data_IF_126991677300
#
_entry.id   IF_126991677300
#
_cell.length_a   1.000
_cell.length_b   1.000
_cell.length_c   1.000
_cell.angle_alpha   90.00
_cell.angle_beta   90.00
_cell.angle_gamma   90.00
#
_symmetry.space_group_name_H-M   'P 1'
#
loop_
_entity.id
_entity.type
_entity.pdbx_description
1 polymer ?
#
# COMPACT_ATOMS: atom_id res chain seq x y z
N UNK A 1 -22.77 24.51 -6.83
CA UNK A 1 -23.41 23.80 -7.34
C UNK A 1 -24.52 23.37 -6.47
N UNK A 2 -25.92 24.01 -5.99
CA UNK A 2 -26.34 23.48 -4.70
C UNK A 2 -27.58 22.34 -5.51
N UNK A 3 -27.43 20.84 -4.97
CA UNK A 3 -28.46 20.14 -5.66
C UNK A 3 -29.48 20.19 -4.58
N UNK A 4 -30.63 20.39 -5.32
CA UNK A 4 -32.02 20.36 -4.21
C UNK A 4 -32.34 18.87 -4.40
N UNK A 5 -33.43 18.50 -3.76
CA UNK A 5 -34.11 16.90 -3.71
C UNK A 5 -34.16 16.89 -5.09
N UNK A 6 -35.03 17.03 -5.10
CA UNK A 6 -35.63 16.42 -6.95
C UNK A 6 -34.77 16.54 -8.18
N UNK A 7 -33.31 16.87 -7.93
CA UNK A 7 -32.28 16.47 -8.71
C UNK A 7 -31.36 15.50 -8.12
N UNK A 8 -31.54 14.58 -7.26
CA UNK A 8 -31.34 13.83 -6.70
C UNK A 8 -30.84 12.37 -7.67
N UNK A 9 -31.92 12.42 -8.39
CA UNK A 9 -31.92 11.27 -9.80
C UNK A 9 -31.10 11.29 -10.78
N UNK A 10 -30.24 12.50 -10.71
CA UNK A 10 -28.93 13.09 -11.52
C UNK A 10 -27.74 12.04 -10.90
N UNK A 11 -27.45 12.19 -9.32
CA UNK A 11 -26.57 11.63 -8.84
C UNK A 11 -26.55 9.74 -8.18
N UNK A 12 -28.18 9.72 -8.20
CA UNK A 12 -28.58 7.82 -8.11
C UNK A 12 -28.21 7.44 -9.41
N UNK A 13 -28.60 8.22 -10.52
CA UNK A 13 -28.37 7.74 -11.82
C UNK A 13 -26.56 7.69 -12.15
N UNK A 14 -25.73 8.46 -11.73
CA UNK A 14 -24.41 8.33 -11.80
C UNK A 14 -23.84 7.00 -11.07
N UNK A 15 -24.33 7.07 -9.83
CA UNK A 15 -24.09 5.88 -8.75
C UNK A 15 -24.61 4.37 -9.45
N UNK A 16 -25.60 4.66 -9.73
CA UNK A 16 -26.23 3.20 -10.46
C UNK A 16 -25.44 2.71 -11.82
N UNK A 17 -24.83 4.12 -12.91
CA UNK A 17 -24.12 3.65 -14.05
C UNK A 17 -22.73 3.10 -13.99
N UNK A 18 -22.41 4.12 -12.44
CA UNK A 18 -20.45 3.84 -11.51
C UNK A 18 -20.73 2.60 -11.30
N UNK A 19 -21.85 2.05 -10.86
CA UNK A 19 -22.19 0.34 -9.99
C UNK A 19 -21.89 -1.18 -11.19
N UNK A 20 -23.24 -0.02 -12.32
CA UNK A 20 -23.03 -0.75 -13.38
C UNK A 20 -21.90 -1.67 -14.09
N UNK A 21 -21.17 0.14 -14.43
CA UNK A 21 -19.79 -0.41 -15.11
C UNK A 21 -18.63 -1.44 -14.25
N UNK A 22 -18.50 -1.02 -13.08
CA UNK A 22 -17.77 -1.40 -11.80
C UNK A 22 -18.14 -3.05 -11.95
N UNK A 23 -19.16 -3.47 -12.03
CA UNK A 23 -19.80 -4.88 -12.03
C UNK A 23 -18.88 -5.41 -13.34
N UNK A 24 -19.28 -4.60 -14.65
CA UNK A 24 -19.22 -5.16 -15.63
C UNK A 24 -17.57 -5.26 -16.15
N UNK A 25 -17.05 -4.45 -15.52
CA UNK A 25 -14.93 -4.66 -15.36
C UNK A 25 -14.62 -5.78 -14.72
N UNK A 26 -15.13 -5.88 -13.89
CA UNK A 26 -15.19 -7.32 -13.04
C UNK A 26 -15.46 -8.36 -13.28
N UNK A 27 -16.74 -8.55 -14.16
CA UNK A 27 -17.07 -9.72 -14.92
C UNK A 27 -16.06 -9.65 -16.16
N UNK A 28 -15.89 -9.06 -16.89
CA UNK A 28 -14.94 -9.00 -17.86
C UNK A 28 -13.81 -9.09 -18.45
N UNK A 29 -13.22 -8.55 -16.89
CA UNK A 29 -11.71 -8.77 -16.73
C UNK A 29 -11.58 -9.06 -15.31
N UNK A 30 -11.95 -9.72 -14.81
CA UNK A 30 -11.97 -10.76 -13.83
C UNK A 30 -11.50 -9.85 -12.49
N UNK A 31 -10.28 -10.68 -12.20
CA UNK A 31 -9.30 -9.75 -11.03
C UNK A 31 -8.51 -8.58 -11.43
N UNK A 32 -9.15 -7.77 -11.82
CA UNK A 32 -9.11 -5.91 -12.53
C UNK A 32 -8.82 -5.45 -11.41
N UNK A 33 -9.78 -5.76 -10.33
CA UNK A 33 -10.48 -4.53 -9.44
C UNK A 33 -9.48 -5.66 -7.60
N UNK A 34 -9.92 -6.92 -7.32
CA UNK A 34 -9.90 -7.59 -6.31
C UNK A 34 -8.41 -8.53 -6.52
N UNK A 35 -7.60 -8.34 -7.56
CA UNK A 35 -6.40 -9.00 -7.86
C UNK A 35 -5.50 -7.61 -8.13
N UNK A 36 -5.70 -6.52 -9.02
CA UNK A 36 -4.80 -5.65 -9.68
C UNK A 36 -4.82 -4.20 -9.22
N UNK A 37 -5.79 -4.05 -8.71
CA UNK A 37 -6.19 -2.34 -7.92
C UNK A 37 -6.43 -2.87 -6.65
N UNK A 38 -7.02 -3.94 -5.92
CA UNK A 38 -7.10 -4.18 -4.78
C UNK A 38 -5.21 -3.75 -4.08
N UNK A 39 -5.46 -2.25 -3.06
CA UNK A 39 -4.23 -2.19 -2.62
C UNK A 39 -3.04 -3.40 -1.80
N UNK A 40 -4.43 -4.23 -0.73
CA UNK A 40 -3.90 -5.37 -0.02
C UNK A 40 -3.06 -6.42 -1.02
N UNK A 41 -4.40 -6.77 -1.84
CA UNK A 41 -3.08 -7.32 -2.97
C UNK A 41 -1.95 -7.12 -3.38
N UNK A 42 -1.86 -5.58 -4.27
CA UNK A 42 -0.40 -5.24 -5.17
C UNK A 42 0.52 -5.62 -3.60
N UNK A 43 0.11 -4.78 -2.47
CA UNK A 43 1.02 -4.74 -1.52
C UNK A 43 1.74 -6.22 -0.60
N UNK A 44 0.52 -7.37 -0.77
CA UNK A 44 1.52 -8.42 -0.12
C UNK A 44 2.02 -9.23 -1.92
N UNK A 45 1.65 -8.58 -3.16
CA UNK A 45 2.26 -9.55 -4.34
C UNK A 45 3.73 -8.79 -4.08
N UNK A 46 3.85 -7.35 -3.90
CA UNK A 46 5.48 -6.53 -3.87
C UNK A 46 5.72 -7.54 -2.56
N UNK A 47 5.58 -7.28 -1.38
CA UNK A 47 6.29 -7.81 -0.61
C UNK A 47 7.25 -9.22 -0.95
N UNK A 48 6.16 -10.23 -0.92
CA UNK A 48 6.04 -11.77 -1.95
C UNK A 48 7.49 -11.62 -2.60
N UNK A 49 7.82 -10.70 -3.76
CA UNK A 49 8.22 -10.12 -4.80
C UNK A 49 9.63 -10.03 -4.07
N UNK A 50 9.92 -8.75 -3.45
CA UNK A 50 10.73 -8.15 -2.74
C UNK A 50 11.62 -9.75 -2.05
N UNK A 51 10.92 -10.24 -1.42
CA UNK A 51 11.70 -11.56 -0.33
C UNK A 51 11.89 -12.67 -1.47
N UNK A 52 11.37 -12.59 -2.28
CA UNK A 52 12.04 -13.55 -3.22
C UNK A 52 13.32 -12.84 -4.01
N UNK A 53 13.80 -11.70 -4.23
CA UNK A 53 14.55 -10.95 -4.52
C UNK A 53 16.21 -11.30 -3.39
N UNK A 54 15.16 -11.03 -2.31
CA UNK A 54 16.27 -10.72 -0.97
C UNK A 54 16.89 -12.10 -0.38
N UNK A 55 15.75 -13.40 -0.09
CA UNK A 55 16.01 -14.55 0.35
C UNK A 55 16.29 -15.47 -0.48
N UNK A 56 15.39 -15.33 -1.89
CA UNK A 56 15.63 -16.31 -3.21
C UNK A 56 14.20 -17.22 -3.48
N UNK A 57 14.12 -17.99 -3.98
CA UNK A 57 13.26 -19.26 -4.10
C UNK A 57 12.76 -19.87 -2.94
N UNK A 58 11.72 -20.22 -2.82
CA UNK A 58 10.99 -20.87 -1.32
C UNK A 58 12.29 -21.81 -1.18
N UNK A 59 12.84 -22.49 -1.67
CA UNK A 59 14.08 -23.88 -1.20
C UNK A 59 15.15 -23.32 -0.81
N UNK A 60 15.66 -21.60 -0.83
CA UNK A 60 16.68 -21.38 -0.51
C UNK A 60 15.99 -20.49 1.35
N UNK A 61 15.12 -20.09 0.63
CA UNK A 61 14.06 -19.37 2.17
C UNK A 61 14.01 -20.66 3.04
N UNK A 62 13.07 -21.57 3.03
CA UNK A 62 13.24 -22.86 3.72
C UNK A 62 15.31 -23.20 4.17
N UNK A 63 16.33 -23.22 3.45
CA UNK A 63 17.47 -23.44 4.03
C UNK A 63 17.85 -22.62 4.48
N UNK A 64 17.80 -21.56 4.25
CA UNK A 64 18.31 -20.23 4.98
C UNK A 64 17.34 -20.14 6.62
N UNK A 65 16.17 -20.93 6.95
CA UNK A 65 15.55 -20.59 8.08
C UNK A 65 15.65 -21.52 9.32
N UNK A 66 16.40 -23.04 8.34
CA UNK A 66 17.00 -24.25 8.94
C UNK A 66 18.78 -24.10 9.36
N UNK A 67 19.41 -22.66 8.56
CA UNK A 67 20.86 -22.71 9.24
C UNK A 67 20.30 -22.01 10.77
N UNK A 68 21.62 -22.28 11.44
CA UNK A 68 21.96 -21.38 12.75
C UNK A 68 21.95 -19.90 12.06
N UNK A 69 22.03 -18.59 13.15
CA UNK A 69 21.94 -17.22 13.22
C UNK A 69 23.25 -17.08 12.61
N UNK A 70 23.69 -16.92 11.56
CA UNK A 70 24.63 -16.36 10.84
C UNK A 70 24.84 -15.22 10.86
N UNK A 71 25.66 -14.56 10.67
CA UNK A 71 25.94 -12.76 9.90
C UNK A 71 25.71 -12.71 8.70
N UNK A 72 25.59 -13.40 7.81
CA UNK A 72 25.26 -13.54 6.34
C UNK A 72 23.51 -13.52 6.47
N UNK A 73 22.68 -14.29 7.21
CA UNK A 73 21.53 -14.91 7.74
C UNK A 73 20.93 -13.35 8.27
N UNK A 74 21.42 -12.42 9.35
CA UNK A 74 21.14 -11.41 10.09
C UNK A 74 20.98 -10.36 9.08
N UNK A 75 21.75 -10.16 7.66
CA UNK A 75 21.81 -8.90 6.96
C UNK A 75 20.93 -9.26 5.59
N UNK A 76 20.23 -10.28 5.68
CA UNK A 76 19.47 -10.64 4.27
C UNK A 76 17.97 -10.17 5.14
N UNK A 77 17.75 -10.83 6.50
CA UNK A 77 16.66 -10.26 7.15
C UNK A 77 16.72 -8.97 7.37
N UNK A 78 17.73 -8.36 7.67
CA UNK A 78 17.77 -7.01 8.04
C UNK A 78 17.16 -6.20 6.54
N UNK A 79 17.71 -6.48 5.54
CA UNK A 79 17.41 -6.31 4.02
C UNK A 79 16.13 -6.49 3.95
N UNK A 80 15.52 -7.52 4.05
CA UNK A 80 14.35 -7.63 3.99
C UNK A 80 12.85 -6.42 4.54
N UNK A 81 13.57 -6.43 5.85
CA UNK A 81 12.80 -5.81 7.00
C UNK A 81 13.25 -3.83 6.07
N UNK A 82 13.83 -3.39 6.34
CA UNK A 82 14.54 -2.05 5.66
C UNK A 82 13.50 -1.88 4.15
N UNK A 83 13.54 -2.95 2.99
CA UNK A 83 13.14 -2.43 2.18
C UNK A 83 11.40 -2.85 2.15
N UNK A 84 11.00 -3.29 3.47
CA UNK A 84 9.79 -3.10 3.53
C UNK A 84 9.06 -2.64 3.98
N UNK A 85 10.02 -1.65 4.59
CA UNK A 85 9.65 -0.65 6.01
C UNK A 85 9.68 0.78 4.89
N UNK A 86 10.53 0.91 3.91
CA UNK A 86 10.48 1.99 2.70
C UNK A 86 9.61 1.98 1.98
N UNK A 87 9.20 0.88 1.54
CA UNK A 87 7.79 0.75 0.41
C UNK A 87 6.50 1.10 1.48
N UNK A 88 6.42 0.45 2.71
CA UNK A 88 5.10 0.83 3.47
C UNK A 88 5.42 2.84 3.99
N UNK A 89 6.48 2.81 4.12
CA UNK A 89 6.50 4.79 4.21
C UNK A 89 6.30 5.25 3.16
N UNK A 90 6.41 4.70 2.19
CA UNK A 90 6.15 5.48 0.73
C UNK A 90 5.00 5.31 0.32
N UNK A 91 4.36 4.66 0.67
CA UNK A 91 3.16 3.82 0.33
C UNK A 91 1.79 5.13 1.26
N UNK A 92 2.59 5.00 2.46
CA UNK A 92 1.86 5.93 3.66
C UNK A 92 1.71 7.37 3.68
N UNK A 93 3.37 7.78 2.79
CA UNK A 93 3.48 9.18 2.94
C UNK A 93 2.91 9.80 1.08
N UNK A 94 2.32 8.63 0.54
CA UNK A 94 2.02 9.13 -1.30
C UNK A 94 0.68 9.22 -1.06
N UNK A 95 0.13 8.89 0.28
CA UNK A 95 -1.71 9.03 0.82
C UNK A 95 -1.67 10.45 0.95
N UNK A 96 -1.13 10.82 1.99
CA UNK A 96 -0.19 12.11 2.89
C UNK A 96 -0.63 13.33 1.65
N UNK A 97 0.81 13.03 0.77
CA UNK A 97 0.84 13.64 -0.35
C UNK A 97 -0.53 14.08 -1.39
N UNK A 98 -1.08 13.22 -1.25
CA UNK A 98 -2.66 13.45 -1.84
C UNK A 98 -3.29 14.34 -1.39
N UNK A 99 -3.24 15.08 -0.01
CA UNK A 99 -4.71 15.76 0.17
C UNK A 99 -3.57 16.67 0.97
N UNK A 100 -2.05 16.83 0.68
CA UNK A 100 -1.01 18.14 1.04
C UNK A 100 -0.27 18.54 0.57
N UNK A 101 0.25 19.58 0.27
CA UNK A 101 1.30 20.23 -0.96
C UNK A 101 2.45 18.90 -0.34
N UNK A 102 2.62 17.75 -1.59
CA UNK A 102 4.14 17.06 -1.04
C UNK A 102 5.47 17.46 -1.26
N UNK A 103 6.18 18.82 -1.53
CA UNK A 103 7.33 19.17 -1.72
C UNK A 103 7.28 19.59 -0.02
N UNK A 104 6.72 20.33 0.11
CA UNK A 104 6.91 21.70 1.44
C UNK A 104 6.24 20.47 2.57
N UNK A 105 5.98 19.36 2.84
CA UNK A 105 5.18 18.34 3.65
C UNK A 105 6.19 17.08 3.95
N UNK A 106 7.05 16.83 2.82
CA UNK A 106 8.37 16.01 2.96
C UNK A 106 9.34 16.51 3.38
N UNK A 107 9.55 18.09 3.14
CA UNK A 107 10.65 18.88 3.78
C UNK A 107 10.03 18.98 5.50
N UNK A 108 9.02 19.17 5.69
CA UNK A 108 8.65 19.08 6.94
C UNK A 108 8.12 17.80 7.78
N UNK A 109 7.92 17.04 7.04
CA UNK A 109 8.36 15.79 7.81
C UNK A 109 9.89 15.31 8.51
N UNK A 110 11.09 15.53 7.56
CA UNK A 110 12.01 15.47 7.77
C UNK A 110 12.85 16.58 9.07
N UNK A 111 11.89 17.80 8.70
CA UNK A 111 12.55 19.11 9.89
C UNK A 111 11.55 18.71 11.28
N UNK A 112 10.62 18.36 11.31
CA UNK A 112 9.76 17.74 12.46
C UNK A 112 8.63 18.97 12.37
N UNK A 113 8.61 19.92 12.03
CA UNK A 113 7.42 20.57 11.75
C UNK A 113 5.96 20.27 10.92
N UNK A 114 5.71 19.44 10.42
CA UNK A 114 4.37 18.83 9.99
C UNK A 114 3.71 18.37 10.95
N UNK A 115 2.42 18.64 10.98
CA UNK A 115 1.12 18.42 11.74
C UNK A 115 0.98 16.85 12.12
N UNK A 116 0.70 17.07 13.69
CA UNK A 116 0.46 15.67 14.29
C UNK A 116 -0.14 14.76 13.52
N UNK A 117 -1.47 15.26 13.64
CA UNK A 117 -2.45 14.55 12.17
C UNK A 117 -1.48 13.93 10.90
N UNK A 118 -0.58 14.35 10.05
CA UNK A 118 0.34 13.87 9.03
C UNK A 118 1.52 12.92 9.29
N UNK A 119 2.12 13.11 10.77
CA UNK A 119 2.48 11.65 11.24
C UNK A 119 1.86 10.79 11.83
N UNK A 120 0.17 10.78 12.23
CA UNK A 120 -0.46 10.00 13.06
C UNK A 120 -0.89 9.14 11.82
N UNK A 121 -1.32 9.82 10.39
CA UNK A 121 -1.62 8.78 9.50
C UNK A 121 -0.57 8.15 8.26
N UNK A 122 0.56 8.89 8.85
CA UNK A 122 1.62 8.39 7.64
C UNK A 122 1.97 7.27 8.26
N UNK A 123 1.91 7.16 9.91
CA UNK A 123 2.39 5.99 10.82
C UNK A 123 1.29 5.17 10.99
N UNK A 124 0.17 5.31 11.13
CA UNK A 124 -1.17 4.26 10.38
C UNK A 124 -1.22 3.39 9.68
N UNK A 125 -0.90 4.02 8.56
CA UNK A 125 -0.70 3.55 6.77
C UNK A 125 0.48 2.64 6.78
N UNK A 126 1.32 3.28 7.24
CA UNK A 126 2.82 2.61 7.08
C UNK A 126 2.51 1.23 8.23
N UNK A 127 2.10 1.27 9.39
CA UNK A 127 2.03 0.01 10.43
C UNK A 127 0.51 -0.76 9.55
N UNK A 128 -0.06 -0.71 9.35
CA UNK A 128 -0.98 -1.44 8.46
C UNK A 128 -0.67 -2.03 7.35
N UNK A 129 0.16 -1.57 6.09
CA UNK A 129 0.65 -1.75 5.26
C UNK A 129 1.75 -2.76 5.40
N UNK A 130 2.83 -2.16 6.65
CA UNK A 130 3.58 -3.44 7.10
C UNK A 130 3.43 -5.02 7.52
N UNK A 131 1.97 -4.90 8.31
CA UNK A 131 1.93 -5.41 9.45
C UNK A 131 0.81 -6.81 8.39
N UNK A 132 -0.01 -6.03 7.69
CA UNK A 132 -1.16 -7.13 6.91
C UNK A 132 -0.73 -7.49 5.38
N UNK A 133 0.64 -6.86 5.08
CA UNK A 133 1.56 -7.51 3.79
C UNK A 133 2.35 -8.53 3.91
N UNK A 134 2.76 -9.02 5.40
CA UNK A 134 3.87 -9.63 5.58
C UNK A 134 3.49 -10.48 6.94
#
# INVERSE_FOLDING_TARGET
IEIWPQEFYYIAGLLIMAGLGLFLVTSVVGRAWCGYACPQTVWTDLFIWVERLVEGDRGARIRLDKEPMSAAKATKRLAKYVIWLIIAMGTGGAWVFYFADAPTLLVDLFTGQAATVAYATVGVLTFTTFTLGG
#
